data_IF_817956351454
#
_entry.id   IF_817956351454
#
_cell.length_a   1.000
_cell.length_b   1.000
_cell.length_c   1.000
_cell.angle_alpha   90.00
_cell.angle_beta   90.00
_cell.angle_gamma   90.00
#
_symmetry.space_group_name_H-M   'P 1'
#
loop_
_entity.id
_entity.type
_entity.pdbx_description
1 polymer ?
#
# COMPACT_ATOMS: atom_id res chain seq x y z
N UNK A 1 -1.85 -11.51 5.22
CA UNK A 1 -0.90 -10.54 4.80
C UNK A 1 0.48 -10.55 5.75
N UNK A 2 1.29 -10.79 6.27
CA UNK A 2 2.18 -10.71 7.13
C UNK A 2 3.38 -9.86 6.91
N UNK A 3 4.34 -10.18 6.11
CA UNK A 3 5.58 -9.67 5.11
C UNK A 3 5.07 -9.42 3.31
N UNK A 4 6.32 -8.75 3.10
CA UNK A 4 6.32 -8.36 1.86
C UNK A 4 6.09 -9.45 0.88
N UNK A 5 6.70 -10.89 1.16
CA UNK A 5 6.73 -11.59 0.15
C UNK A 5 4.96 -12.53 0.35
N UNK A 6 4.50 -12.30 1.14
CA UNK A 6 2.83 -12.71 1.51
C UNK A 6 2.23 -11.65 1.00
N UNK A 7 2.63 -10.61 0.89
CA UNK A 7 1.88 -9.26 0.22
C UNK A 7 2.24 -9.87 -1.46
N UNK A 8 2.79 -10.15 -1.74
CA UNK A 8 3.52 -10.19 -3.33
C UNK A 8 2.68 -11.76 -4.04
N UNK A 9 2.35 -12.30 -2.97
CA UNK A 9 2.05 -13.68 -3.47
C UNK A 9 0.56 -13.52 -3.36
N UNK A 10 0.00 -12.86 -2.57
CA UNK A 10 -1.42 -12.82 -2.38
C UNK A 10 -1.63 -11.60 -3.41
N UNK A 11 -0.88 -10.24 -3.49
CA UNK A 11 -1.45 -9.63 -4.91
C UNK A 11 -1.05 -10.27 -5.89
N UNK A 12 -0.44 -10.99 -6.57
CA UNK A 12 0.09 -11.88 -7.72
C UNK A 12 -1.57 -12.79 -8.14
N UNK A 13 -1.92 -13.39 -7.18
CA UNK A 13 -3.22 -13.80 -7.25
C UNK A 13 -4.39 -13.14 -7.40
N UNK A 14 -4.67 -12.07 -6.85
CA UNK A 14 -5.75 -10.58 -6.44
C UNK A 14 -5.47 -10.27 -7.90
N UNK A 15 -4.37 -9.85 -8.75
CA UNK A 15 -3.70 -9.16 -10.02
C UNK A 15 -4.47 -9.96 -11.38
N UNK A 16 -3.75 -11.57 -10.99
CA UNK A 16 -4.52 -12.62 -12.13
C UNK A 16 -5.90 -12.58 -12.36
N UNK A 17 -6.68 -12.74 -10.98
CA UNK A 17 -8.23 -12.61 -10.90
C UNK A 17 -8.82 -11.73 -11.40
N UNK A 18 -8.60 -10.21 -11.33
CA UNK A 18 -9.05 -8.81 -11.38
C UNK A 18 -8.76 -8.82 -12.79
N UNK A 19 -7.53 -9.10 -13.29
CA UNK A 19 -7.06 -8.72 -15.09
C UNK A 19 -8.13 -10.25 -15.94
N UNK A 20 -8.44 -11.22 -15.53
CA UNK A 20 -9.08 -11.84 -15.90
C UNK A 20 -10.51 -11.31 -16.37
N UNK A 21 -11.55 -10.82 -14.88
CA UNK A 21 -12.18 -10.27 -15.20
C UNK A 21 -12.57 -9.03 -15.85
N UNK A 22 -11.45 -7.82 -16.02
CA UNK A 22 -11.44 -6.75 -15.89
C UNK A 22 -9.84 -6.27 -16.76
N UNK A 23 -9.55 -6.51 -17.69
CA UNK A 23 -8.35 -6.78 -18.35
C UNK A 23 -8.20 -5.38 -18.85
N UNK A 24 -8.70 -4.09 -18.94
CA UNK A 24 -8.79 -2.87 -18.92
C UNK A 24 -7.91 -2.62 -17.64
N UNK A 25 -8.11 -3.14 -16.27
CA UNK A 25 -7.27 -2.58 -15.35
C UNK A 25 -5.78 -2.62 -15.28
N UNK A 26 -5.41 -3.89 -16.25
CA UNK A 26 -3.76 -4.49 -15.92
C UNK A 26 -2.75 -3.30 -15.52
N UNK A 27 -3.18 -2.17 -16.27
CA UNK A 27 -2.41 -0.83 -16.75
C UNK A 27 -2.13 -0.44 -15.12
N UNK A 28 -3.05 -0.46 -14.15
CA UNK A 28 -3.80 0.50 -12.73
C UNK A 28 -2.93 -0.38 -11.85
N UNK A 29 -3.06 -1.78 -11.99
CA UNK A 29 -3.09 -2.91 -11.11
C UNK A 29 -1.55 -3.13 -11.52
N UNK A 30 -0.76 -3.01 -11.98
CA UNK A 30 0.76 -2.82 -12.42
C UNK A 30 1.50 -1.93 -11.67
N UNK A 31 1.16 -0.66 -12.23
CA UNK A 31 1.60 0.74 -11.77
C UNK A 31 1.52 0.12 -10.04
N UNK A 32 0.11 0.25 -9.30
CA UNK A 32 0.19 0.49 -7.74
C UNK A 32 1.05 -1.33 -7.04
N UNK A 33 1.19 -2.41 -8.23
CA UNK A 33 2.00 -2.98 -7.67
C UNK A 33 3.66 -2.47 -7.57
N UNK A 34 3.80 -1.97 -8.61
CA UNK A 34 5.05 -0.89 -8.50
C UNK A 34 4.93 -0.10 -7.28
N UNK A 35 4.59 0.93 -7.05
CA UNK A 35 4.38 2.17 -6.08
C UNK A 35 4.00 1.35 -4.35
N UNK A 36 3.41 -0.02 -4.31
CA UNK A 36 3.80 -0.69 -3.35
C UNK A 36 4.74 -1.47 -2.79
N UNK A 37 5.34 -1.76 -4.17
CA UNK A 37 7.19 -2.85 -3.65
C UNK A 37 7.78 -1.40 -3.39
N UNK A 38 7.77 -0.30 -4.02
CA UNK A 38 8.86 0.88 -3.68
C UNK A 38 8.54 1.39 -2.22
N UNK A 39 7.51 1.22 -2.03
CA UNK A 39 7.08 1.52 -0.25
C UNK A 39 8.08 0.75 0.45
N UNK A 40 7.86 -1.07 -0.30
CA UNK A 40 8.78 -2.01 0.74
C UNK A 40 10.03 -1.81 0.80
N UNK A 41 10.45 -1.34 -0.73
CA UNK A 41 11.78 -1.19 -0.83
C UNK A 41 12.31 -0.03 0.05
N UNK A 42 12.03 0.99 -0.35
CA UNK A 42 12.38 2.39 0.87
C UNK A 42 12.29 2.46 2.32
N UNK A 43 11.69 1.68 2.71
CA UNK A 43 11.88 1.46 4.34
C UNK A 43 12.23 -0.03 4.74
N UNK A 44 12.81 0.24 6.38
CA UNK A 44 13.59 -0.78 6.69
C UNK A 44 12.24 -2.17 7.19
N UNK A 45 12.54 -2.86 7.68
CA UNK A 45 11.47 -4.38 7.43
C UNK A 45 10.63 -4.09 8.78
N UNK A 46 11.22 -3.78 9.56
CA UNK A 46 10.16 -3.08 11.25
C UNK A 46 9.18 -2.29 10.85
N UNK A 47 9.02 -1.63 9.06
CA UNK A 47 8.16 -0.46 9.07
C UNK A 47 6.95 -1.31 8.00
N UNK A 48 7.61 -2.52 7.45
CA UNK A 48 6.70 -3.38 6.61
C UNK A 48 4.90 -3.35 6.91
N UNK A 49 4.90 -3.63 8.36
CA UNK A 49 3.83 -3.78 8.86
C UNK A 49 2.98 -2.48 8.56
N UNK A 50 3.43 -1.25 8.59
CA UNK A 50 2.97 0.02 7.98
C UNK A 50 3.04 0.54 6.23
N UNK A 51 3.38 -0.59 5.72
CA UNK A 51 3.12 -0.36 4.25
C UNK A 51 1.94 -1.47 4.26
N UNK A 52 1.66 -2.63 4.48
CA UNK A 52 0.80 -3.19 4.59
C UNK A 52 -1.09 -2.26 4.83
N UNK A 53 -0.91 -2.20 6.11
CA UNK A 53 -2.20 -0.87 6.51
C UNK A 53 -1.69 -0.12 5.77
N UNK A 54 -0.54 0.73 5.13
CA UNK A 54 -1.43 1.91 4.08
C UNK A 54 -1.73 1.08 2.51
N UNK A 55 -1.53 -0.05 2.29
CA UNK A 55 -1.75 -0.52 0.98
C UNK A 55 -3.71 -0.95 1.43
N UNK A 56 -3.77 -1.68 2.68
CA UNK A 56 -5.27 -1.85 3.05
C UNK A 56 -5.88 -0.78 2.99
N UNK A 57 -5.94 0.63 3.56
CA UNK A 57 -6.60 1.78 3.69
C UNK A 57 -6.91 2.47 2.15
N UNK A 58 -5.63 2.59 1.84
CA UNK A 58 -5.68 2.11 -0.01
C UNK A 58 -6.76 2.06 -0.90
N UNK A 59 -6.56 0.67 -0.87
CA UNK A 59 -7.61 -0.05 -1.13
C UNK A 59 -8.84 0.23 -0.98
N UNK A 60 -9.13 -0.30 0.51
CA UNK A 60 -10.20 0.84 1.00
C UNK A 60 -10.91 2.34 1.12
N UNK A 61 -10.12 3.08 0.42
CA UNK A 61 -10.59 4.30 0.26
C UNK A 61 -11.22 3.98 -1.53
N UNK A 62 -10.39 3.80 -2.18
CA UNK A 62 -10.78 3.44 -3.50
C UNK A 62 -11.96 2.60 -3.98
N UNK A 63 -11.82 1.66 -2.55
CA UNK A 63 -13.43 0.72 -3.09
C UNK A 63 -14.82 1.79 -2.35
N UNK A 64 -14.55 2.59 -1.63
CA UNK A 64 -15.28 3.53 -1.02
C UNK A 64 -15.86 4.69 -2.41
N UNK A 65 -14.64 4.94 -2.86
CA UNK A 65 -15.01 6.00 -4.03
C UNK A 65 -15.01 5.78 -5.32
N UNK A 66 -15.91 5.82 -5.73
CA UNK A 66 -16.05 5.79 -7.70
C UNK A 66 -15.13 6.20 -7.93
N UNK A 67 -14.88 7.77 -8.12
CA UNK A 67 -14.23 8.73 -8.33
C UNK A 67 -12.77 8.76 -7.93
N UNK A 68 -11.91 7.37 -7.98
CA UNK A 68 -10.38 6.56 -7.83
C UNK A 68 -10.33 5.98 -8.30
N UNK A 69 -8.72 5.74 -8.83
CA UNK A 69 -8.41 4.63 -9.20
C UNK A 69 -6.97 4.28 -8.36
N UNK A 70 -6.51 3.18 -8.00
CA UNK A 70 -5.66 2.56 -7.40
C UNK A 70 -4.05 3.29 -7.69
N UNK A 71 -4.40 4.04 -9.03
CA UNK A 71 -3.10 4.74 -9.75
C UNK A 71 -2.62 6.08 -9.81
N UNK A 72 -3.73 6.74 -8.52
CA UNK A 72 -4.19 7.94 -8.72
C UNK A 72 -3.20 8.58 -7.10
N UNK A 73 -1.92 8.21 -7.25
CA UNK A 73 -0.91 8.49 -6.40
C UNK A 73 -1.05 9.46 -5.35
N UNK A 74 -1.64 11.00 -6.41
CA UNK A 74 -1.79 12.27 -5.94
C UNK A 74 -2.93 12.06 -4.70
N UNK A 75 -3.82 11.77 -5.15
CA UNK A 75 -5.42 11.55 -4.38
C UNK A 75 -5.15 10.77 -3.03
N UNK A 76 -4.28 9.87 -3.39
CA UNK A 76 -3.91 9.00 -2.10
C UNK A 76 -2.81 8.68 -1.15
N UNK A 77 -2.04 10.03 -1.70
CA UNK A 77 -0.75 10.25 -0.56
C UNK A 77 -0.94 10.73 0.46
N UNK A 78 -2.44 11.23 1.01
CA UNK A 78 -2.60 11.69 2.20
C UNK A 78 -2.79 10.08 2.80
N UNK A 79 -4.00 8.86 2.23
CA UNK A 79 -4.07 7.97 3.24
C UNK A 79 -3.16 7.31 3.46
N UNK A 80 -1.77 7.50 2.50
CA UNK A 80 -0.46 6.87 3.21
C UNK A 80 0.21 7.13 4.26
N UNK A 81 0.56 8.68 4.15
CA UNK A 81 1.43 9.33 4.82
C UNK A 81 0.26 8.94 6.20
N UNK A 82 -0.60 8.86 6.51
CA UNK A 82 -1.53 8.62 7.91
C UNK A 82 -0.97 7.20 8.72
N UNK A 83 -0.27 6.49 7.69
CA UNK A 83 0.29 5.19 8.39
C UNK A 83 1.96 5.25 8.34
N UNK A 84 2.66 6.47 7.60
CA UNK A 84 4.00 6.40 8.05
C UNK A 84 4.30 7.11 8.54
N UNK A 85 3.55 8.91 8.52
CA UNK A 85 4.14 9.78 9.54
C UNK A 85 3.21 9.12 11.11
N UNK A 86 2.59 8.70 11.46
CA UNK A 86 1.89 8.41 12.80
C UNK A 86 2.84 7.24 13.46
N UNK A 87 4.02 6.88 12.73
CA UNK A 87 4.72 5.73 13.55
C UNK A 87 6.28 6.54 13.66
N UNK A 88 6.82 7.37 12.21
CA UNK A 88 7.65 8.15 12.22
C UNK A 88 7.89 9.42 14.16
N UNK A 89 6.37 9.96 14.20
CA UNK A 89 6.57 10.40 15.53
C UNK A 89 6.85 9.80 17.18
N UNK A 90 6.70 8.47 17.02
CA UNK A 90 6.33 8.03 18.43
C UNK A 90 7.83 7.60 18.60
N UNK A 91 8.95 7.52 17.17
CA UNK A 91 10.31 7.06 17.93
C UNK A 91 11.13 8.11 18.40
N UNK A 92 10.53 9.10 18.83
CA UNK A 92 11.82 10.37 19.47
C UNK A 92 11.29 10.19 20.87
N UNK A 93 10.25 9.05 21.55
CA UNK A 93 9.91 9.72 23.07
C UNK A 93 10.54 8.57 24.03
N UNK A 94 11.93 8.24 23.88
CA UNK A 94 12.76 7.19 25.36
C UNK A 94 13.96 8.46 25.95
N UNK A 95 13.27 9.16 26.23
CA UNK A 95 14.79 9.82 26.67
C UNK A 95 14.70 9.47 28.43
N UNK A 96 14.73 8.63 28.39
CA UNK A 96 15.17 8.12 30.24
C UNK A 96 16.11 9.00 31.21
N UNK A 97 15.35 9.82 31.98
CA UNK A 97 16.06 10.32 33.48
C UNK A 97 16.45 9.02 34.39
#
# INVERSE_FOLDING_TARGET
VQSRTDWTECWDMYEAFVIYLFAHRASELRRYRTHVLGLFSSRATEYHAAVIQADIAMRSEVALRNDLALDDFQDLIFVWQRFVDARGAHASGSTTP
#
